data_IF_165644160009
#
_entry.id   IF_165644160009
#
_cell.length_a   1.000
_cell.length_b   1.000
_cell.length_c   1.000
_cell.angle_alpha   90.00
_cell.angle_beta   90.00
_cell.angle_gamma   90.00
#
_symmetry.space_group_name_H-M   'P 1'
#
loop_
_entity.id
_entity.type
_entity.pdbx_description
1 polymer ?
#
# COMPACT_ATOMS: atom_id res chain seq x y z
N UNK A 1 15.22 -0.96 86.72
CA UNK A 1 14.07 -0.62 86.37
C UNK A 1 14.09 0.09 85.32
N UNK A 2 13.30 0.00 84.57
CA UNK A 2 12.80 1.06 83.31
C UNK A 2 14.08 1.48 82.32
N UNK A 3 13.98 0.48 81.10
CA UNK A 3 14.87 1.00 79.80
C UNK A 3 14.04 1.74 78.86
N UNK A 4 14.51 2.96 78.35
CA UNK A 4 14.32 3.84 77.58
C UNK A 4 14.70 3.84 76.38
N UNK A 5 14.57 2.90 75.42
CA UNK A 5 15.12 2.78 73.73
C UNK A 5 15.16 4.24 73.07
N UNK A 6 16.04 5.13 72.84
CA UNK A 6 15.52 6.09 72.30
C UNK A 6 15.76 5.91 70.52
N UNK A 7 14.98 5.47 69.74
CA UNK A 7 14.77 5.29 68.12
C UNK A 7 14.53 6.98 67.40
N UNK A 8 15.37 7.87 66.96
CA UNK A 8 15.32 8.53 66.47
C UNK A 8 15.92 8.71 64.80
N UNK A 9 14.57 8.70 63.02
CA UNK A 9 14.30 9.02 62.71
C UNK A 9 15.16 9.29 61.76
N UNK A 10 15.70 8.42 61.08
CA UNK A 10 16.98 8.89 59.66
C UNK A 10 15.89 9.45 58.63
N UNK A 11 15.46 10.85 58.23
CA UNK A 11 14.81 11.25 57.03
C UNK A 11 15.33 11.16 56.07
N UNK A 12 15.38 10.39 54.82
CA UNK A 12 15.59 9.98 53.76
C UNK A 12 14.45 11.04 52.57
N UNK A 13 15.33 12.16 52.40
CA UNK A 13 15.18 12.85 51.30
C UNK A 13 14.78 11.94 50.08
N UNK A 14 13.61 11.60 49.70
CA UNK A 14 12.85 11.01 48.40
C UNK A 14 12.87 12.36 47.41
N UNK A 15 13.68 12.42 47.06
CA UNK A 15 13.52 13.24 45.70
C UNK A 15 12.38 12.32 44.43
N UNK A 16 11.48 12.40 44.61
CA UNK A 16 10.71 11.98 43.43
C UNK A 16 11.01 12.43 42.43
N UNK A 17 11.91 12.43 41.54
CA UNK A 17 11.89 12.52 40.14
C UNK A 17 10.19 12.16 39.40
N UNK A 18 9.89 13.23 38.95
CA UNK A 18 8.54 13.70 38.15
C UNK A 18 9.32 13.17 36.84
N UNK A 19 9.04 11.58 36.19
CA UNK A 19 8.99 11.54 34.58
C UNK A 19 7.94 12.00 34.43
N UNK A 20 7.77 13.09 32.85
CA UNK A 20 6.95 13.46 32.32
C UNK A 20 6.12 12.39 31.82
N UNK A 21 5.14 12.88 32.17
CA UNK A 21 3.67 12.02 31.87
C UNK A 21 3.78 11.96 30.27
N UNK A 22 4.85 10.88 29.70
CA UNK A 22 3.78 10.47 28.65
C UNK A 22 2.43 10.69 27.85
N UNK A 23 2.86 11.73 26.91
CA UNK A 23 1.35 12.10 26.34
C UNK A 23 0.66 11.03 25.71
N UNK A 24 -0.60 10.62 26.75
CA UNK A 24 -0.65 9.34 26.94
C UNK A 24 -2.43 9.05 25.58
N UNK A 25 -1.52 8.36 24.92
CA UNK A 25 -1.82 8.42 23.32
C UNK A 25 -3.44 7.84 23.59
N UNK A 26 -4.53 8.77 23.30
CA UNK A 26 -6.27 8.43 23.22
C UNK A 26 -6.87 9.21 22.40
N UNK A 27 -8.67 8.76 22.33
CA UNK A 27 -9.08 9.54 21.56
C UNK A 27 -9.58 8.52 20.30
N UNK A 28 -10.35 9.17 19.07
CA UNK A 28 -10.90 8.15 18.11
C UNK A 28 -10.40 8.94 17.25
N UNK A 29 -10.00 8.33 16.13
CA UNK A 29 -9.87 8.96 14.43
C UNK A 29 -10.16 7.97 13.10
N UNK A 30 -10.74 8.61 12.49
CA UNK A 30 -10.57 7.59 10.86
C UNK A 30 -9.79 7.92 10.26
N UNK A 31 -9.71 6.85 9.51
CA UNK A 31 -8.57 6.47 8.21
C UNK A 31 -10.15 6.32 7.32
N UNK A 32 -9.73 7.13 5.72
CA UNK A 32 -10.29 6.84 4.97
C UNK A 32 -9.61 6.33 3.84
N UNK A 33 -9.96 5.16 2.98
CA UNK A 33 -9.30 5.15 1.63
C UNK A 33 -10.23 4.03 0.92
N UNK A 34 -9.39 3.93 0.03
CA UNK A 34 -9.87 3.01 -1.33
C UNK A 34 -8.82 1.78 -2.21
N UNK A 35 -9.52 0.75 -2.59
CA UNK A 35 -8.19 0.07 -3.20
C UNK A 35 -7.61 -0.61 -2.29
N UNK A 36 -6.76 -1.23 -2.95
CA UNK A 36 -5.47 -2.47 -2.10
C UNK A 36 -5.44 -2.35 -0.63
N UNK A 37 -5.14 -1.60 -0.23
CA UNK A 37 -4.16 -0.54 0.96
C UNK A 37 -5.36 -1.53 1.95
N UNK A 38 -6.76 -1.42 1.81
CA UNK A 38 -7.14 -1.97 3.44
C UNK A 38 -7.00 -3.13 3.94
N UNK A 39 -6.40 -3.92 3.70
CA UNK A 39 -6.33 -5.19 4.98
C UNK A 39 -4.77 -4.62 5.63
N UNK A 40 -4.23 -4.03 4.93
CA UNK A 40 -2.71 -3.46 5.66
C UNK A 40 -3.22 -2.39 6.27
N UNK A 41 -3.95 -1.60 6.42
CA UNK A 41 -4.60 -0.49 7.03
C UNK A 41 -5.30 -0.79 8.41
N UNK A 42 -6.26 -1.87 8.27
CA UNK A 42 -6.69 -2.41 9.24
C UNK A 42 -5.82 -3.33 10.18
N UNK A 43 -5.27 -3.61 9.73
CA UNK A 43 -4.20 -4.52 10.62
C UNK A 43 -3.39 -3.39 11.24
N UNK A 44 -2.54 -2.35 10.70
CA UNK A 44 -2.08 -1.14 11.28
C UNK A 44 -3.23 -0.68 12.42
N UNK A 45 -4.02 -0.76 11.91
CA UNK A 45 -4.98 -0.22 13.05
C UNK A 45 -5.14 -0.94 14.16
N UNK A 46 -5.78 -2.14 14.45
CA UNK A 46 -5.77 -3.09 15.09
C UNK A 46 -4.20 -3.21 16.21
N UNK A 47 -3.35 -3.30 15.03
CA UNK A 47 -2.13 -3.27 16.36
C UNK A 47 -1.68 -1.80 17.09
N UNK A 48 -2.09 -1.03 15.94
CA UNK A 48 -2.12 0.47 17.32
C UNK A 48 -2.96 0.68 18.35
N UNK A 49 -4.47 -0.10 18.45
CA UNK A 49 -5.14 0.02 19.47
C UNK A 49 -4.91 -1.39 20.48
N UNK A 50 -4.23 -1.96 20.04
CA UNK A 50 -3.85 -3.08 21.01
C UNK A 50 -2.56 -2.47 21.74
N UNK A 51 -1.67 -1.71 20.96
CA UNK A 51 -0.67 -0.87 21.57
C UNK A 51 -0.69 0.41 22.27
N UNK A 52 -1.93 0.72 22.76
CA UNK A 52 -2.69 2.32 22.81
C UNK A 52 -4.21 1.93 22.93
N UNK A 53 -4.23 1.33 24.28
CA UNK A 53 -5.82 0.59 24.09
C UNK A 53 -6.77 1.80 24.76
N UNK A 54 -6.10 3.13 24.94
CA UNK A 54 -7.45 4.20 24.79
C UNK A 54 -7.45 4.66 23.09
N UNK A 55 -7.01 4.54 22.41
CA UNK A 55 -7.42 4.87 20.96
C UNK A 55 -8.14 3.93 20.15
N UNK A 56 -9.18 4.38 19.49
CA UNK A 56 -9.79 3.87 18.47
C UNK A 56 -9.50 4.58 17.23
N UNK A 57 -9.87 3.13 16.23
CA UNK A 57 -9.69 3.99 14.52
C UNK A 57 -10.54 2.74 14.26
N UNK A 58 -11.25 3.86 13.63
CA UNK A 58 -12.35 3.33 12.45
C UNK A 58 -11.75 3.28 11.01
N UNK A 59 -12.06 2.12 10.22
CA UNK A 59 -11.40 2.42 9.25
C UNK A 59 -12.36 2.14 7.69
N UNK A 60 -12.46 3.53 7.16
CA UNK A 60 -13.92 3.48 6.60
C UNK A 60 -13.36 3.50 4.95
N UNK A 61 -13.48 2.17 4.39
CA UNK A 61 -13.27 1.71 3.24
C UNK A 61 -14.31 1.42 2.29
N UNK A 62 -14.25 2.74 0.97
CA UNK A 62 -15.70 2.88 0.18
C UNK A 62 -14.60 2.93 -1.33
N UNK A 63 -15.02 1.89 -2.61
CA UNK A 63 -14.68 2.62 -3.67
C UNK A 63 -15.31 3.68 -4.72
N UNK A 64 -16.12 3.99 -3.77
CA UNK A 64 -16.92 5.50 -4.44
C UNK A 64 -16.29 6.73 -3.42
N UNK A 65 -15.41 6.39 -2.52
CA UNK A 65 -15.09 7.36 -1.29
C UNK A 65 -13.73 8.68 -1.43
N UNK A 66 -13.88 9.63 -1.48
CA UNK A 66 -13.12 10.85 -1.89
C UNK A 66 -12.08 11.15 -0.32
N UNK A 67 -10.93 10.18 -0.15
CA UNK A 67 -10.55 10.34 0.87
C UNK A 67 -9.99 11.45 1.26
N UNK A 68 -9.20 12.37 0.34
CA UNK A 68 -8.46 13.63 0.61
C UNK A 68 -9.95 14.59 0.38
N UNK A 69 -11.02 14.70 -0.11
CA UNK A 69 -11.92 15.56 0.93
C UNK A 69 -12.55 15.54 1.77
N UNK A 70 -12.82 14.06 2.12
CA UNK A 70 -13.48 13.78 3.60
C UNK A 70 -11.92 14.39 4.66
N UNK A 71 -10.38 14.38 4.54
CA UNK A 71 -9.82 14.95 5.04
C UNK A 71 -9.72 16.44 4.99
N UNK A 72 -10.10 17.13 3.87
CA UNK A 72 -10.25 18.44 3.81
C UNK A 72 -11.58 19.14 4.60
N UNK A 73 -12.59 17.99 5.06
CA UNK A 73 -13.94 18.25 5.50
C UNK A 73 -14.10 18.04 6.60
N UNK A 74 -13.04 17.52 7.30
CA UNK A 74 -12.28 17.02 8.65
C UNK A 74 -13.48 16.20 9.48
N UNK A 75 -14.30 15.28 8.15
CA UNK A 75 -14.62 14.14 8.65
C UNK A 75 -13.89 12.49 8.25
N UNK A 76 -12.25 12.76 7.95
CA UNK A 76 -11.59 11.74 8.15
C UNK A 76 -10.42 12.69 8.75
N UNK A 77 -9.66 11.53 9.34
CA UNK A 77 -8.02 12.36 9.79
C UNK A 77 -7.11 11.74 9.45
N UNK A 78 -6.92 10.98 8.62
CA UNK A 78 -5.77 10.25 7.33
C UNK A 78 -6.91 9.86 6.35
N UNK A 79 -6.06 9.80 5.28
CA UNK A 79 -6.28 9.51 3.49
C UNK A 79 -5.31 8.74 3.31
N UNK A 80 -5.89 7.22 2.90
CA UNK A 80 -4.68 6.35 2.41
C UNK A 80 -4.54 6.85 0.98
N UNK A 81 -3.53 7.69 0.29
CA UNK A 81 -3.45 7.72 -1.20
C UNK A 81 -1.98 7.41 -2.09
N UNK A 82 -2.06 7.20 -3.15
CA UNK A 82 -1.06 6.74 -3.98
C UNK A 82 -0.11 8.45 -4.64
N UNK A 83 -0.52 9.18 -3.80
CA UNK A 83 -0.15 10.42 -4.72
C UNK A 83 -0.07 11.73 -3.81
N UNK A 84 0.66 12.43 -3.40
CA UNK A 84 0.79 13.53 -2.34
C UNK A 84 -0.71 14.62 -2.85
N UNK A 85 -1.22 15.36 -1.68
CA UNK A 85 -2.15 16.72 -1.80
C UNK A 85 -1.36 17.77 -1.36
N UNK A 86 -1.55 18.79 -2.11
CA UNK A 86 -0.96 20.35 -1.76
C UNK A 86 -1.84 21.34 -0.59
N UNK A 87 -0.87 21.44 -0.08
CA UNK A 87 -1.33 22.21 1.25
C UNK A 87 -1.61 20.82 2.41
N UNK A 88 -1.88 19.53 1.89
CA UNK A 88 -1.32 18.47 3.52
C UNK A 88 -0.09 18.09 3.58
N UNK A 89 -0.13 17.32 4.92
CA UNK A 89 0.70 17.03 5.20
C UNK A 89 0.85 15.52 5.00
N UNK A 90 1.96 14.50 4.51
CA UNK A 90 2.03 13.94 3.99
C UNK A 90 3.42 12.61 4.35
N UNK A 91 2.89 11.49 4.94
CA UNK A 91 3.71 10.60 5.26
C UNK A 91 3.89 9.28 4.57
N UNK A 92 4.87 9.31 3.69
CA UNK A 92 4.74 7.93 2.95
C UNK A 92 5.02 6.46 4.14
N UNK A 93 4.85 5.42 3.50
CA UNK A 93 4.75 4.47 4.84
C UNK A 93 5.66 3.38 4.36
N UNK A 94 5.21 2.96 2.41
CA UNK A 94 5.42 2.13 1.43
C UNK A 94 6.07 2.49 0.55
N UNK A 95 6.47 1.50 -0.15
CA UNK A 95 5.94 1.19 -1.82
C UNK A 95 5.50 0.28 -2.60
N UNK A 96 4.64 0.15 -3.39
CA UNK A 96 3.41 -0.73 -4.55
C UNK A 96 4.36 -0.79 -5.52
N UNK A 97 4.76 -1.90 -5.89
CA UNK A 97 5.05 -2.01 -7.47
C UNK A 97 3.90 -2.14 -8.06
N UNK A 98 3.97 -2.13 -9.12
CA UNK A 98 2.84 -2.77 -9.85
C UNK A 98 3.06 -3.81 -11.16
N UNK A 99 3.11 -4.51 -10.61
CA UNK A 99 3.19 -6.01 -11.63
C UNK A 99 1.99 -5.90 -13.03
N UNK A 100 3.08 -6.17 -13.75
CA UNK A 100 2.04 -6.35 -15.55
C UNK A 100 2.04 -8.21 -15.82
N UNK A 101 0.97 -8.77 -15.15
CA UNK A 101 0.67 -10.56 -14.92
C UNK A 101 -0.54 -10.86 -16.26
N UNK A 102 0.36 -11.74 -16.14
CA UNK A 102 -0.24 -12.77 -17.45
C UNK A 102 -0.41 -14.25 -17.20
N UNK A 103 -1.00 -14.94 -17.86
CA UNK A 103 -0.73 -16.43 -18.12
C UNK A 103 0.23 -17.40 -17.97
N UNK A 104 0.83 -18.12 -17.17
CA UNK A 104 2.56 -18.64 -17.41
C UNK A 104 2.77 -19.19 -18.65
N UNK A 105 1.80 -19.37 -19.47
CA UNK A 105 2.75 -20.21 -20.93
C UNK A 105 2.74 -18.71 -21.99
N UNK A 106 2.35 -17.80 -21.29
CA UNK A 106 2.69 -16.60 -21.97
C UNK A 106 4.29 -16.57 -22.00
N UNK A 107 4.80 -16.48 -22.74
CA UNK A 107 6.64 -16.64 -23.26
C UNK A 107 6.82 -15.42 -23.77
N UNK A 108 6.40 -14.18 -23.70
CA UNK A 108 6.17 -12.82 -24.10
C UNK A 108 7.99 -12.69 -23.10
N UNK A 109 8.87 -12.05 -23.05
CA UNK A 109 10.23 -11.93 -22.32
C UNK A 109 10.11 -11.00 -21.57
N UNK A 110 9.62 -10.33 -22.04
CA UNK A 110 9.87 -8.86 -20.96
C UNK A 110 8.85 -7.34 -21.77
N UNK A 111 8.62 -6.46 -21.26
CA UNK A 111 8.13 -5.11 -22.35
C UNK A 111 8.68 -4.08 -21.89
N UNK A 112 9.04 -2.74 -22.63
CA UNK A 112 9.21 -1.43 -22.18
C UNK A 112 7.95 -0.88 -21.81
N UNK A 113 8.48 0.21 -20.74
CA UNK A 113 6.81 1.16 -20.32
C UNK A 113 6.18 1.16 -21.07
N UNK A 114 7.22 1.93 -22.61
CA UNK A 114 6.00 2.47 -23.50
C UNK A 114 5.30 0.78 -24.02
N UNK A 115 5.76 -0.04 -24.43
CA UNK A 115 4.51 -1.13 -24.93
C UNK A 115 3.66 -1.20 -23.76
N UNK A 116 3.80 -1.25 -22.39
CA UNK A 116 2.87 -1.39 -21.58
C UNK A 116 1.95 -0.39 -21.62
N UNK A 117 2.74 0.80 -21.94
CA UNK A 117 1.39 2.14 -21.95
C UNK A 117 0.07 1.72 -23.48
N UNK A 118 0.96 1.05 -24.63
CA UNK A 118 0.26 0.67 -25.70
C UNK A 118 0.10 -0.44 -25.85
N UNK A 119 -0.16 -1.43 -24.61
CA UNK A 119 -0.94 -2.51 -24.79
C UNK A 119 -2.53 -2.23 -23.98
N UNK A 120 -2.25 -1.39 -22.94
CA UNK A 120 -3.31 -0.71 -22.02
C UNK A 120 -4.10 0.52 -22.91
N UNK A 121 -3.21 0.92 -23.83
CA UNK A 121 -4.56 1.92 -24.60
C UNK A 121 -4.67 1.27 -26.01
N UNK A 122 -4.53 -0.32 -25.95
CA UNK A 122 -5.04 -1.39 -26.81
C UNK A 122 -4.46 -1.08 -28.06
N UNK A 123 -3.56 -0.12 -28.46
CA UNK A 123 -2.43 -0.76 -29.70
C UNK A 123 -2.08 -2.09 -30.06
N UNK A 124 -1.82 -2.79 -29.17
CA UNK A 124 -1.01 -3.78 -29.21
C UNK A 124 -2.19 -4.77 -29.84
N UNK A 125 -3.00 -5.74 -30.91
CA UNK A 125 -4.06 -6.37 -30.74
C UNK A 125 -3.71 -8.20 -30.62
N UNK A 126 -2.44 -8.31 -31.13
CA UNK A 126 -1.55 -9.83 -30.64
C UNK A 126 -0.42 -9.70 -30.14
N UNK A 127 -0.20 -10.77 -29.44
CA UNK A 127 0.84 -10.93 -28.43
C UNK A 127 2.31 -11.36 -29.44
N UNK A 128 2.11 -11.91 -31.01
CA UNK A 128 3.31 -11.67 -31.27
C UNK A 128 4.02 -10.63 -31.64
N UNK A 129 3.49 -9.63 -31.84
CA UNK A 129 3.69 -8.22 -31.77
C UNK A 129 4.87 -7.83 -30.86
N UNK A 130 4.64 -8.48 -29.45
CA UNK A 130 5.50 -8.14 -28.63
C UNK A 130 6.75 -9.91 -28.08
N UNK A 131 6.67 -10.57 -29.39
CA UNK A 131 7.26 -11.85 -29.22
C UNK A 131 6.59 -12.71 -28.88
N UNK A 132 5.79 -12.66 -28.14
CA UNK A 132 4.77 -13.82 -27.63
C UNK A 132 4.43 -14.33 -28.35
N UNK A 133 3.12 -15.28 -27.74
CA UNK A 133 1.86 -16.38 -28.70
C UNK A 133 1.23 -15.47 -29.55
N UNK A 134 0.76 -16.11 -30.48
CA UNK A 134 0.28 -16.10 -31.75
C UNK A 134 -1.16 -15.98 -31.20
N UNK A 135 -1.59 -15.13 -30.57
CA UNK A 135 -2.82 -14.71 -29.88
C UNK A 135 -3.55 -13.69 -29.41
N UNK A 136 -4.51 -13.19 -29.07
CA UNK A 136 -5.32 -12.22 -29.28
C UNK A 136 -5.05 -11.35 -28.09
N UNK A 137 -4.41 -10.10 -27.81
CA UNK A 137 -4.22 -9.78 -26.36
C UNK A 137 -6.17 -9.11 -25.97
N UNK A 138 -6.12 -9.78 -24.60
CA UNK A 138 -7.13 -10.22 -23.90
C UNK A 138 -7.20 -8.89 -22.47
N UNK A 139 -7.08 -7.40 -22.57
CA UNK A 139 -7.24 -6.93 -21.43
C UNK A 139 -8.30 -6.94 -20.32
N UNK A 140 -7.46 -7.03 -18.97
CA UNK A 140 -8.45 -6.94 -17.81
C UNK A 140 -8.24 -5.69 -17.19
N UNK A 141 -9.02 -4.80 -17.00
CA UNK A 141 -8.62 -3.69 -16.06
C UNK A 141 -8.91 -3.71 -15.23
N UNK A 142 -9.31 -2.47 -14.30
CA UNK A 142 -9.36 -2.53 -12.88
C UNK A 142 -10.55 -1.23 -12.81
N UNK A 143 -11.19 -1.53 -11.66
CA UNK A 143 -12.47 -0.20 -11.42
C UNK A 143 -11.59 0.69 -11.12
N UNK A 144 -12.17 2.04 -12.04
CA UNK A 144 -11.80 3.66 -11.75
C UNK A 144 -12.04 4.19 -10.25
N UNK A 145 -11.28 5.15 -9.83
CA UNK A 145 -11.11 5.27 -8.40
C UNK A 145 -10.66 4.23 -7.24
N UNK A 146 -9.58 3.44 -8.00
CA UNK A 146 -8.58 2.50 -7.26
C UNK A 146 -7.33 3.13 -7.16
N UNK A 147 -6.84 3.62 -6.48
CA UNK A 147 -5.07 4.18 -6.08
C UNK A 147 -4.50 3.44 -7.02
N UNK A 148 -4.33 1.92 -7.32
CA UNK A 148 -3.80 1.33 -8.22
C UNK A 148 -3.74 1.83 -9.99
N UNK A 149 -4.94 1.60 -10.08
CA UNK A 149 -5.15 1.73 -11.29
C UNK A 149 -4.72 3.38 -11.79
N UNK A 150 -4.79 4.59 -11.04
CA UNK A 150 -4.76 5.67 -11.04
C UNK A 150 -3.52 6.25 -10.98
N UNK A 151 -2.28 5.25 -10.46
CA UNK A 151 -1.15 5.39 -10.45
C UNK A 151 -0.75 4.94 -11.31
N UNK A 152 -0.87 3.27 -12.18
CA UNK A 152 -0.69 2.86 -13.17
C UNK A 152 -1.19 4.09 -14.97
N UNK A 153 -2.09 4.20 -14.71
CA UNK A 153 -2.83 5.33 -15.88
C UNK A 153 -1.52 6.82 -15.38
N UNK A 154 -0.95 7.00 -14.63
CA UNK A 154 -0.74 7.96 -14.74
C UNK A 154 1.08 7.66 -14.86
N UNK A 155 1.21 7.10 -14.67
CA UNK A 155 2.77 6.24 -14.44
C UNK A 155 3.09 6.44 -16.13
N UNK A 156 2.09 5.36 -16.91
CA UNK A 156 2.23 5.39 -17.94
C UNK A 156 1.55 6.68 -18.94
N UNK A 157 1.39 7.53 -18.49
CA UNK A 157 0.65 8.63 -19.27
C UNK A 157 -0.66 8.52 -20.38
N UNK A 158 -0.85 7.42 -19.42
CA UNK A 158 -2.48 6.88 -20.67
C UNK A 158 -4.20 7.20 -19.61
N UNK A 159 -3.78 8.19 -18.82
CA UNK A 159 -5.17 8.94 -18.05
C UNK A 159 -6.16 8.89 -19.15
N UNK A 160 -7.46 7.80 -18.92
CA UNK A 160 -8.26 8.01 -19.54
C UNK A 160 -8.33 7.63 -20.94
N UNK A 161 -7.34 6.65 -21.30
CA UNK A 161 -6.89 5.55 -22.53
C UNK A 161 -6.86 4.48 -22.19
N UNK A 162 -7.18 4.07 -21.35
CA UNK A 162 -8.11 2.24 -21.20
C UNK A 162 -9.04 2.45 -22.11
N UNK A 163 -9.42 1.17 -22.95
CA UNK A 163 -10.96 1.24 -23.53
C UNK A 163 -11.86 0.97 -22.78
N UNK A 164 -13.17 1.93 -23.00
CA UNK A 164 -14.16 1.41 -21.98
C UNK A 164 -14.89 0.02 -22.72
N UNK A 165 -14.39 -0.35 -23.57
CA UNK A 165 -14.61 -1.61 -23.59
C UNK A 165 -13.98 -3.21 -22.58
N UNK A 166 -12.83 -2.65 -22.50
CA UNK A 166 -12.30 -3.42 -21.40
C UNK A 166 -13.11 -4.01 -20.34
N UNK A 167 -12.66 -5.30 -20.50
CA UNK A 167 -13.00 -6.52 -19.29
C UNK A 167 -12.88 -5.35 -17.87
N UNK A 168 -13.64 -4.97 -16.83
CA UNK A 168 -12.74 -4.75 -15.61
C UNK A 168 -12.95 -5.84 -14.63
N UNK A 169 -12.82 -6.40 -13.98
CA UNK A 169 -12.42 -6.80 -12.56
C UNK A 169 -12.22 -6.14 -11.21
N UNK A 170 -12.98 -6.27 -10.26
CA UNK A 170 -12.15 -5.48 -8.68
C UNK A 170 -11.82 -6.71 -7.93
N UNK A 171 -12.19 -7.43 -7.60
CA UNK A 171 -11.30 -8.59 -7.02
C UNK A 171 -9.96 -9.03 -7.44
N UNK A 172 -8.81 -9.17 -7.01
CA UNK A 172 -7.46 -9.52 -7.06
C UNK A 172 -7.74 -10.78 -7.38
N UNK A 173 -8.28 -11.92 -6.61
CA UNK A 173 -8.68 -13.23 -6.27
C UNK A 173 -9.40 -13.77 -7.70
N UNK A 174 -10.22 -13.05 -8.57
CA UNK A 174 -11.08 -13.07 -9.35
C UNK A 174 -10.24 -12.94 -10.67
N UNK A 175 -9.04 -11.76 -10.83
CA UNK A 175 -8.83 -11.92 -11.98
C UNK A 175 -7.53 -12.50 -11.94
N UNK A 176 -6.73 -12.76 -10.83
CA UNK A 176 -5.95 -13.93 -10.87
C UNK A 176 -6.45 -15.00 -11.55
N UNK A 177 -7.73 -15.54 -11.26
CA UNK A 177 -8.37 -16.63 -11.33
C UNK A 177 -8.62 -16.77 -12.99
N UNK A 178 -8.95 -15.57 -13.44
CA UNK A 178 -9.55 -15.44 -15.00
C UNK A 178 -8.07 -15.41 -15.80
N UNK A 179 -7.07 -15.18 -15.26
CA UNK A 179 -5.74 -14.39 -16.16
C UNK A 179 -5.65 -16.08 -16.21
N UNK A 180 -5.68 -17.15 -15.20
CA UNK A 180 -4.84 -18.34 -14.62
C UNK A 180 -5.83 -19.68 -15.98
N UNK A 181 -6.94 -19.42 -16.10
CA UNK A 181 -8.04 -20.37 -16.50
C UNK A 181 -9.00 -19.68 -17.51
N UNK A 182 -9.57 -19.19 -17.17
CA UNK A 182 -10.99 -18.85 -17.92
C UNK A 182 -11.23 -18.00 -19.53
N UNK A 183 -9.94 -17.85 -20.06
CA UNK A 183 -9.83 -17.15 -20.84
C UNK A 183 -9.16 -18.26 -22.19
N UNK A 184 -9.24 -17.88 -23.31
CA UNK A 184 -8.24 -18.87 -24.30
C UNK A 184 -6.88 -18.55 -23.90
N UNK A 185 -5.93 -19.50 -23.57
CA UNK A 185 -4.58 -19.85 -23.16
C UNK A 185 -3.62 -18.32 -23.56
N UNK A 186 -2.51 -17.75 -22.73
CA UNK A 186 -1.99 -16.73 -22.87
C UNK A 186 -2.43 -15.44 -23.46
N UNK A 187 -3.23 -15.55 -24.04
CA UNK A 187 -4.57 -13.75 -24.26
C UNK A 187 -4.27 -12.85 -23.41
N UNK A 188 -4.50 -13.66 -21.47
CA UNK A 188 -4.79 -12.29 -21.18
C UNK A 188 -3.77 -11.29 -20.48
N UNK A 189 -4.26 -10.23 -20.28
CA UNK A 189 -3.00 -9.36 -19.11
C UNK A 189 -3.73 -8.84 -18.19
N UNK A 190 -3.10 -8.36 -16.92
CA UNK A 190 -3.39 -7.68 -16.17
C UNK A 190 -2.84 -6.72 -15.40
N UNK A 191 -3.01 -5.93 -14.42
CA UNK A 191 -1.61 -4.93 -13.72
C UNK A 191 -2.15 -5.20 -12.37
N UNK A 192 -1.63 -5.30 -11.17
CA UNK A 192 -2.05 -5.63 -10.04
C UNK A 192 -0.87 -4.87 -9.19
N UNK A 193 -1.11 -5.12 -7.55
CA UNK A 193 -0.12 -4.65 -6.75
C UNK A 193 0.84 -5.94 -6.72
N UNK A 194 1.48 -5.39 -6.42
CA UNK A 194 3.35 -6.41 -6.72
C UNK A 194 3.12 -7.56 -5.37
N UNK A 195 2.70 -7.43 -4.45
CA UNK A 195 2.49 -8.44 -3.36
C UNK A 195 1.80 -9.45 -3.41
N UNK A 196 0.72 -8.93 -3.94
CA UNK A 196 -0.59 -9.49 -4.06
C UNK A 196 0.59 -10.32 -5.67
N UNK A 197 0.20 -10.00 -6.48
CA UNK A 197 0.96 -10.76 -8.16
C UNK A 197 1.70 -11.58 -7.17
N UNK A 198 3.11 -11.57 -6.25
CA UNK A 198 4.06 -12.53 -6.24
C UNK A 198 3.96 -13.36 -5.34
N UNK A 199 2.71 -13.20 -4.57
CA UNK A 199 2.16 -14.57 -3.49
C UNK A 199 1.38 -15.13 -4.52
N UNK A 200 0.62 -14.86 -5.65
CA UNK A 200 -0.26 -15.54 -6.63
C UNK A 200 0.29 -16.31 -7.50
N UNK A 201 1.66 -15.81 -7.94
CA UNK A 201 2.82 -17.02 -8.39
C UNK A 201 3.81 -17.74 -7.51
N UNK A 202 3.79 -17.53 -6.09
CA UNK A 202 4.62 -18.08 -4.72
C UNK A 202 3.39 -19.39 -4.60
N UNK A 203 2.28 -19.38 -4.59
CA UNK A 203 1.16 -19.81 -4.22
C UNK A 203 1.00 -21.34 -5.45
N UNK A 204 1.72 -20.67 -6.46
CA UNK A 204 1.47 -22.22 -7.66
C UNK A 204 0.42 -21.67 -8.35
N UNK A 205 -0.11 -20.67 -8.74
CA UNK A 205 -1.11 -20.19 -9.56
C UNK A 205 -0.70 -20.20 -10.86
N UNK A 206 -0.98 -20.54 -12.06
CA UNK A 206 -0.27 -20.47 -13.71
C UNK A 206 -0.33 -19.26 -13.91
N UNK A 207 0.75 -18.03 -13.44
CA UNK A 207 0.49 -16.95 -13.69
C UNK A 207 2.35 -16.40 -13.92
N UNK A 208 2.72 -15.80 -14.75
CA UNK A 208 3.61 -14.84 -14.26
C UNK A 208 4.18 -13.78 -14.22
N UNK A 209 4.93 -13.12 -13.93
CA UNK A 209 4.96 -11.30 -14.01
C UNK A 209 6.20 -10.90 -15.24
N UNK A 210 5.65 -9.85 -15.80
CA UNK A 210 6.33 -9.52 -16.68
C UNK A 210 7.40 -8.69 -16.32
N UNK A 211 9.03 -8.51 -16.82
CA UNK A 211 10.01 -7.66 -16.39
C UNK A 211 9.20 -6.45 -17.22
N UNK A 212 9.77 -5.17 -16.82
CA UNK A 212 9.30 -3.75 -17.54
C UNK A 212 10.94 -3.43 -17.29
N UNK A 213 11.14 -2.74 -18.65
CA UNK A 213 12.59 -2.34 -19.13
C UNK A 213 13.94 -2.85 -18.70
N UNK A 214 13.69 -4.35 -18.78
CA UNK A 214 14.84 -5.18 -18.56
C UNK A 214 14.69 -5.26 -16.77
N UNK A 215 13.76 -4.84 -15.96
CA UNK A 215 13.74 -4.94 -14.62
C UNK A 215 12.90 -5.91 -14.04
N UNK A 216 13.18 -6.93 -12.93
CA UNK A 216 12.32 -7.89 -12.60
C UNK A 216 11.37 -7.15 -11.85
N UNK A 217 9.98 -7.34 -11.93
CA UNK A 217 9.12 -7.09 -10.75
C UNK A 217 9.50 -7.78 -9.28
N UNK A 218 10.24 -7.02 -8.33
CA UNK A 218 10.11 -7.88 -7.33
C UNK A 218 10.77 -6.78 -5.69
N UNK A 219 10.53 -7.30 -4.59
CA UNK A 219 10.59 -6.22 -3.41
C UNK A 219 11.84 -5.06 -3.68
N UNK A 220 13.33 -6.17 -3.91
CA UNK A 220 14.22 -5.65 -3.84
C UNK A 220 14.55 -4.14 -4.94
N UNK A 221 13.93 -4.50 -6.30
CA UNK A 221 14.18 -3.52 -7.48
C UNK A 221 13.26 -2.21 -6.87
N UNK A 222 11.97 -2.56 -6.63
CA UNK A 222 10.76 -1.80 -6.33
C UNK A 222 11.47 -0.87 -4.88
N UNK A 223 12.13 -1.70 -4.20
CA UNK A 223 12.91 -0.88 -3.13
C UNK A 223 13.61 0.28 -3.24
N UNK A 224 14.50 0.10 -4.32
CA UNK A 224 16.00 0.50 -4.81
C UNK A 224 15.07 1.66 -6.03
N UNK A 225 14.02 0.80 -6.64
CA UNK A 225 13.81 2.20 -7.58
C UNK A 225 14.20 1.84 -9.02
N UNK A 226 14.74 0.55 -9.30
CA UNK A 226 15.53 0.34 -10.61
C UNK A 226 14.20 0.07 -11.08
N UNK A 227 12.96 -1.20 -10.59
CA UNK A 227 12.21 -1.10 -11.08
C UNK A 227 10.69 0.09 -11.35
N UNK A 228 10.68 0.96 -12.45
CA UNK A 228 10.34 2.53 -12.50
C UNK A 228 8.21 2.24 -12.62
N UNK A 229 7.41 1.01 -12.23
CA UNK A 229 6.28 1.44 -12.31
C UNK A 229 5.85 0.38 -10.55
N UNK A 230 5.90 1.98 -9.71
CA UNK A 230 5.85 1.81 -8.23
C UNK A 230 5.13 3.18 -8.05
N UNK A 231 4.93 3.15 -7.13
CA UNK A 231 4.20 4.41 -6.22
C UNK A 231 3.75 4.01 -5.08
N UNK A 232 4.47 5.83 -3.95
CA UNK A 232 4.17 5.54 -2.42
C UNK A 232 2.47 5.30 -2.15
N UNK A 233 2.43 4.60 -0.39
CA UNK A 233 1.63 4.85 -0.14
C UNK A 233 1.91 6.17 1.15
N UNK A 234 0.79 6.51 0.98
CA UNK A 234 1.02 7.60 1.70
C UNK A 234 -0.52 7.59 2.48
N UNK A 235 0.02 8.45 3.33
CA UNK A 235 -1.07 8.72 4.89
C UNK A 235 -1.00 10.50 4.55
N UNK A 236 -2.34 10.66 4.38
CA UNK A 236 -1.96 12.26 4.30
C UNK A 236 -3.10 12.88 5.30
N UNK A 237 -3.06 13.83 5.89
CA UNK A 237 -3.29 14.54 6.94
C UNK A 237 -3.94 16.21 7.11
N UNK A 238 -4.33 16.82 7.47
CA UNK A 238 -4.21 18.25 7.90
C UNK A 238 -2.66 18.36 8.31
N UNK A 239 -2.47 19.57 8.09
CA UNK A 239 -1.41 20.06 9.28
C UNK A 239 -1.45 20.52 10.45
N UNK A 240 -2.93 20.36 10.82
CA UNK A 240 -2.85 20.04 12.47
C UNK A 240 -1.94 19.77 13.50
N UNK A 241 -1.73 19.80 14.31
CA UNK A 241 -0.58 19.26 14.92
C UNK A 241 -1.94 18.08 15.95
N UNK A 242 -2.34 16.74 15.87
CA UNK A 242 -2.85 15.88 16.41
C UNK A 242 -1.90 14.79 16.81
N UNK A 243 -2.24 14.92 18.00
CA UNK A 243 -0.94 13.50 18.54
C UNK A 243 -1.51 12.23 18.22
N UNK A 244 -3.14 11.72 18.10
CA UNK A 244 -3.15 10.53 17.86
C UNK A 244 -2.81 10.33 16.42
N UNK A 245 -2.84 11.14 15.16
CA UNK A 245 -2.37 11.26 14.05
C UNK A 245 -1.33 10.90 13.77
N UNK A 246 -0.05 11.80 14.62
CA UNK A 246 1.19 11.64 14.62
C UNK A 246 1.87 10.20 15.37
N UNK A 247 0.79 10.21 16.71
CA UNK A 247 1.37 8.73 17.11
C UNK A 247 1.37 7.40 15.84
N UNK A 248 0.15 7.59 15.10
CA UNK A 248 0.20 6.65 14.40
C UNK A 248 0.66 6.54 13.61
N UNK A 249 1.31 7.91 12.34
CA UNK A 249 1.82 7.64 11.37
C UNK A 249 3.11 7.27 11.87
N UNK A 250 3.80 7.52 13.19
CA UNK A 250 5.17 6.74 13.84
C UNK A 250 5.25 5.53 14.01
N UNK A 251 3.68 4.49 14.62
CA UNK A 251 3.49 3.65 14.83
C UNK A 251 3.93 2.80 13.68
N UNK A 252 2.90 3.44 12.49
CA UNK A 252 3.32 2.83 10.68
C UNK A 252 4.54 2.99 10.37
N UNK A 253 5.71 3.55 10.64
CA UNK A 253 6.73 4.08 10.31
C UNK A 253 8.04 2.92 11.50
N UNK A 254 7.04 2.51 12.55
CA UNK A 254 7.78 1.62 13.49
C UNK A 254 8.35 -0.04 12.96
N UNK A 255 9.48 -0.30 13.22
CA UNK A 255 9.84 -1.85 13.55
C UNK A 255 8.39 -2.65 13.17
N UNK A 256 7.39 -2.76 14.03
CA UNK A 256 6.12 -3.39 13.97
C UNK A 256 5.53 -3.06 12.55
N UNK A 257 5.27 -1.81 13.04
CA UNK A 257 4.30 -1.56 11.54
C UNK A 257 5.15 -2.09 10.15
N UNK A 258 6.10 -1.54 10.02
CA UNK A 258 6.91 -1.73 9.13
C UNK A 258 6.89 -3.27 9.09
N UNK A 259 7.04 -4.56 9.73
CA UNK A 259 6.41 -5.89 9.45
C UNK A 259 5.27 -5.93 9.10
N UNK A 260 4.02 -5.40 9.39
CA UNK A 260 2.57 -5.43 8.91
C UNK A 260 2.82 -5.13 7.90
N UNK A 261 3.35 -4.26 6.89
CA UNK A 261 3.54 -3.75 6.16
C UNK A 261 3.80 -4.47 4.91
N UNK A 262 5.06 -5.20 5.44
CA UNK A 262 6.07 -6.30 4.62
C UNK A 262 4.80 -7.31 4.20
N UNK A 263 3.70 -7.58 4.56
CA UNK A 263 3.04 -8.64 4.30
C UNK A 263 2.58 -8.53 2.76
N UNK A 264 2.65 -7.27 2.26
CA UNK A 264 1.47 -7.07 1.28
C UNK A 264 2.44 -5.85 0.38
N UNK A 265 2.98 -4.74 0.45
CA UNK A 265 4.13 -4.15 0.31
C UNK A 265 5.32 -3.87 0.41
N UNK A 266 6.49 -3.40 -0.06
CA UNK A 266 7.62 -3.16 0.13
C UNK A 266 8.09 -1.90 1.34
N UNK A 267 8.23 -2.64 2.15
CA UNK A 267 8.91 -1.42 3.58
C UNK A 267 9.96 -0.57 2.99
N UNK A 268 9.48 0.42 3.65
CA UNK A 268 10.62 1.64 3.67
C UNK A 268 11.79 0.96 4.18
N UNK A 269 13.26 1.76 3.34
CA UNK A 269 14.80 1.53 3.91
C UNK A 269 14.47 1.98 5.79
N UNK A 270 15.27 1.26 6.33
CA UNK A 270 15.65 1.48 7.87
C UNK A 270 16.53 3.09 8.11
N UNK A 271 15.52 3.88 7.88
CA UNK A 271 16.89 5.49 8.13
C UNK A 271 17.15 4.89 9.74
N UNK A 272 18.84 4.84 9.60
CA UNK A 272 19.80 5.07 10.30
C UNK A 272 19.18 6.26 11.15
N UNK A 273 18.57 6.14 12.20
CA UNK A 273 18.54 6.87 12.91
C UNK A 273 20.22 7.84 12.99
N UNK A 274 20.37 9.00 13.09
CA UNK A 274 21.33 9.58 13.49
C UNK A 274 22.21 9.40 14.93
#
# INVERSE_FOLDING_TARGET
MYSRISALLCAGFFALSTLPASAEVAGSMVIAGHGPEQHVMESLAHAFEKANPRAYIDVVWDDNSKPLDMVKAKQAHIAVTGASANGLHSVQIAWDGIAIMVHRSNFTKEVTKQEVADLFSGKYKVWADLGGPDTKVLLIDRPRNENNRDAFEQLLGITGKIPDSTKVIAKDEKVIKTIAGTLPPNSAVTYLSLGQALEAVASGVPVRLLPVDKVEPETPTVKDGRYSLRRPILLISNNDADPLVAAFEQFALSDEGQKIISDSYTPLPKTSSP
#
